data_IF_905594851658
#
_entry.id   IF_905594851658
#
_cell.length_a   1.000
_cell.length_b   1.000
_cell.length_c   1.000
_cell.angle_alpha   90.00
_cell.angle_beta   90.00
_cell.angle_gamma   90.00
#
_symmetry.space_group_name_H-M   'P 1'
#
loop_
_entity.id
_entity.type
_entity.pdbx_description
1 polymer ?
#
# COMPACT_ATOMS: atom_id res chain seq x y z
N UNK A 1 9.06 10.19 13.56
CA UNK A 1 9.27 8.68 14.15
C UNK A 1 8.09 7.80 13.31
N UNK A 2 8.34 7.30 12.50
CA UNK A 2 7.70 6.22 11.36
C UNK A 2 6.30 5.70 12.27
N UNK A 3 5.12 5.46 12.01
CA UNK A 3 3.88 5.44 12.87
C UNK A 3 3.74 4.21 11.90
N UNK A 4 3.82 3.94 10.11
CA UNK A 4 3.22 3.06 9.75
C UNK A 4 4.49 2.60 9.18
N UNK A 5 3.58 0.88 8.80
CA UNK A 5 4.77 0.08 7.77
C UNK A 5 3.82 -0.73 7.15
N UNK A 6 4.38 -0.39 5.63
CA UNK A 6 3.94 -1.40 4.51
C UNK A 6 4.92 -2.74 4.53
N UNK A 7 4.53 -3.98 4.60
CA UNK A 7 5.19 -4.91 3.78
C UNK A 7 4.01 -5.69 2.65
N UNK A 8 4.73 -5.88 1.51
CA UNK A 8 4.24 -6.41 0.35
C UNK A 8 5.09 -7.71 0.17
N UNK A 9 4.86 -8.85 -0.15
CA UNK A 9 5.43 -10.61 -0.60
C UNK A 9 4.93 -11.00 -0.88
N UNK A 10 5.32 -11.44 -2.23
CA UNK A 10 4.91 -12.02 -3.44
C UNK A 10 4.75 -13.39 -2.77
N UNK A 11 3.33 -13.96 -3.46
CA UNK A 11 2.53 -15.02 -2.78
C UNK A 11 2.47 -16.21 -4.37
N UNK A 12 3.39 -15.63 -5.48
CA UNK A 12 3.38 -16.54 -6.88
C UNK A 12 2.36 -16.43 -7.42
N UNK A 13 2.64 -16.57 -9.08
CA UNK A 13 1.73 -16.41 -10.18
C UNK A 13 1.35 -15.03 -10.23
N UNK A 14 2.21 -13.92 -9.96
CA UNK A 14 1.79 -12.50 -9.72
C UNK A 14 0.87 -11.89 -9.00
N UNK A 15 0.57 -13.05 -8.07
CA UNK A 15 -0.47 -12.18 -6.52
C UNK A 15 0.66 -11.81 -5.76
N UNK A 16 0.03 -11.04 -4.84
CA UNK A 16 1.07 -10.27 -3.53
C UNK A 16 0.36 -10.38 -2.19
N UNK A 17 0.66 -10.67 -0.96
CA UNK A 17 0.12 -9.87 -0.26
C UNK A 17 0.92 -8.87 0.37
N UNK A 18 -0.15 -7.85 1.09
CA UNK A 18 0.14 -7.07 1.81
C UNK A 18 0.04 -6.63 3.22
N UNK A 19 0.81 -5.97 4.31
CA UNK A 19 -0.10 -5.78 5.78
C UNK A 19 0.42 -4.64 5.80
N UNK A 20 -0.32 -3.75 6.14
CA UNK A 20 -0.24 -2.63 7.11
C UNK A 20 -0.16 -2.57 8.44
N UNK A 21 1.01 -2.35 8.82
CA UNK A 21 0.85 -1.98 10.47
C UNK A 21 0.72 -0.67 11.10
N UNK A 22 -0.20 -0.05 12.19
CA UNK A 22 -0.16 0.87 12.38
C UNK A 22 1.08 0.80 14.25
N UNK A 23 2.39 1.89 13.98
CA UNK A 23 2.90 0.71 15.32
C UNK A 23 2.43 1.75 16.52
N UNK A 24 1.63 2.65 16.57
CA UNK A 24 1.23 3.62 17.79
C UNK A 24 0.22 2.92 18.42
N UNK A 25 -0.57 1.94 17.36
CA UNK A 25 -1.82 1.11 18.07
C UNK A 25 -1.74 -0.49 17.97
N UNK A 26 -0.45 -0.96 17.36
CA UNK A 26 -0.61 -2.44 17.44
C UNK A 26 -1.65 -2.92 15.90
N UNK A 27 -2.45 -1.85 15.58
CA UNK A 27 -3.74 -2.57 14.69
C UNK A 27 -2.89 -2.14 12.98
N UNK A 28 -3.56 -3.48 12.25
CA UNK A 28 -3.22 -4.36 11.29
C UNK A 28 -4.44 -4.00 10.26
N UNK A 29 -3.70 -4.22 9.14
CA UNK A 29 -4.84 -4.05 8.31
C UNK A 29 -4.10 -5.07 6.76
N UNK A 30 -4.63 -6.16 6.68
CA UNK A 30 -4.70 -7.42 5.70
C UNK A 30 -4.66 -6.79 4.26
N UNK A 31 -4.43 -7.05 2.26
CA UNK A 31 -4.48 -6.85 1.97
C UNK A 31 -3.81 -8.36 1.37
N UNK A 32 -4.67 -9.37 0.85
CA UNK A 32 -4.51 -11.01 1.10
C UNK A 32 -4.26 -10.79 -0.94
N UNK A 33 -5.08 -10.51 -1.36
CA UNK A 33 -5.49 -11.00 -3.12
C UNK A 33 -4.84 -9.87 -3.86
N UNK A 34 -3.84 -9.08 -3.52
CA UNK A 34 -2.94 -8.12 -4.76
C UNK A 34 -2.77 -8.71 -5.63
N UNK A 35 -3.07 -7.88 -6.59
CA UNK A 35 -2.21 -8.49 -8.07
C UNK A 35 -1.89 -7.71 -9.08
N UNK A 36 -1.06 -7.91 -9.90
CA UNK A 36 -0.52 -7.39 -10.95
C UNK A 36 -1.79 -7.56 -12.10
N UNK A 37 -1.71 -5.60 -12.38
CA UNK A 37 -2.42 -5.25 -13.56
C UNK A 37 -2.04 -3.89 -14.21
N UNK A 38 -2.78 -3.73 -15.45
CA UNK A 38 -1.91 -2.72 -15.95
C UNK A 38 -3.63 -1.20 -15.70
N UNK A 39 -3.05 -0.49 -15.82
CA UNK A 39 -3.39 0.71 -15.09
C UNK A 39 -3.17 1.98 -15.75
N UNK A 40 -3.94 2.54 -16.70
CA UNK A 40 -3.14 3.68 -17.46
C UNK A 40 -1.88 3.42 -18.30
N UNK A 41 -1.69 2.62 -18.92
CA UNK A 41 -0.69 1.77 -19.55
C UNK A 41 0.27 1.77 -18.44
N UNK A 42 0.45 1.64 -17.03
CA UNK A 42 1.31 1.38 -16.27
C UNK A 42 1.33 0.10 -15.62
N UNK A 43 2.13 -0.66 -15.21
CA UNK A 43 1.92 -2.08 -14.62
C UNK A 43 1.56 -1.65 -12.76
N UNK A 44 1.00 -1.91 -12.59
CA UNK A 44 0.56 -1.70 -10.61
C UNK A 44 0.67 -3.22 -10.30
N UNK A 45 0.86 -3.01 -9.14
CA UNK A 45 0.03 -4.48 -8.08
C UNK A 45 -1.39 -3.38 -7.16
N UNK A 46 -2.12 -3.95 -7.29
CA UNK A 46 -3.10 -3.30 -6.58
C UNK A 46 -3.89 -4.86 -6.21
N UNK A 47 -4.85 -4.44 -4.70
CA UNK A 47 -5.93 -5.15 -4.07
C UNK A 47 -6.75 -4.45 -2.94
N UNK A 48 -8.11 -5.02 -2.74
CA UNK A 48 -9.07 -4.41 -1.88
C UNK A 48 -8.26 -4.92 -0.16
N UNK A 49 -8.55 -4.51 0.88
CA UNK A 49 -8.28 -4.83 2.18
C UNK A 49 -9.07 -6.37 2.28
N UNK A 50 -8.49 -7.00 2.66
CA UNK A 50 -9.69 -8.51 2.95
C UNK A 50 -9.78 -8.82 4.14
N UNK A 51 -9.66 -8.35 5.36
CA UNK A 51 -10.41 -8.81 6.05
C UNK A 51 -10.94 -6.99 6.64
N UNK A 52 -12.41 -7.54 7.13
CA UNK A 52 -13.10 -6.30 7.48
C UNK A 52 -14.15 -5.76 6.98
N UNK A 53 -14.19 -4.41 6.51
CA UNK A 53 -15.38 -3.87 6.32
C UNK A 53 -15.13 -3.04 4.34
N UNK A 54 -13.82 -3.82 4.54
CA UNK A 54 -13.14 -3.81 2.91
C UNK A 54 -13.11 -2.28 2.06
N UNK A 55 -12.50 -1.66 2.89
CA UNK A 55 -12.40 0.63 3.47
C UNK A 55 -11.49 0.80 2.34
N UNK A 56 -10.06 0.23 2.62
CA UNK A 56 -8.98 0.70 1.77
C UNK A 56 -8.52 -0.30 0.67
N UNK A 57 -8.08 0.52 -0.39
CA UNK A 57 -6.98 0.10 -1.38
C UNK A 57 -5.63 0.03 -1.58
N UNK A 58 -4.70 -0.73 -1.46
CA UNK A 58 -4.02 -0.81 -2.55
C UNK A 58 -3.44 -0.43 -3.35
N UNK A 59 -2.89 0.12 -3.84
CA UNK A 59 -1.53 0.24 -5.46
C UNK A 59 0.05 0.83 -4.93
N UNK A 60 0.46 0.09 -5.57
CA UNK A 60 1.76 0.16 -6.04
C UNK A 60 2.01 0.00 -7.26
N UNK A 61 3.29 1.27 -7.34
CA UNK A 61 3.88 1.16 -8.38
C UNK A 61 5.05 1.57 -8.62
N UNK A 62 6.20 0.84 -9.49
CA UNK A 62 7.61 1.52 -9.43
C UNK A 62 7.74 2.76 -10.18
N UNK A 63 8.66 3.62 -9.36
CA UNK A 63 8.83 4.96 -9.68
C UNK A 63 10.23 4.91 -10.52
N UNK A 64 10.52 6.08 -11.33
CA UNK A 64 11.34 6.34 -12.26
C UNK A 64 12.34 6.02 -11.64
N UNK A 65 12.61 6.61 -10.25
CA UNK A 65 13.93 6.75 -9.81
C UNK A 65 14.28 5.50 -9.55
N UNK A 66 13.53 4.11 -9.83
CA UNK A 66 14.16 2.62 -9.46
C UNK A 66 13.39 2.00 -7.98
N UNK A 67 13.08 3.39 -6.95
CA UNK A 67 11.50 2.93 -5.82
C UNK A 67 10.27 1.92 -5.87
N UNK A 68 9.98 1.88 -5.07
CA UNK A 68 8.27 1.28 -4.94
C UNK A 68 7.43 2.45 -4.25
N UNK A 69 6.88 2.70 -4.60
CA UNK A 69 5.65 4.17 -4.13
C UNK A 69 4.18 2.92 -3.83
N UNK A 70 4.20 2.67 -3.02
CA UNK A 70 3.09 2.32 -2.29
C UNK A 70 1.74 3.22 -1.46
N UNK A 71 0.61 3.42 -2.85
CA UNK A 71 -0.46 4.37 -1.68
C UNK A 71 -2.11 3.12 -1.54
N UNK A 72 -1.85 3.71 -0.38
CA UNK A 72 -3.39 2.88 0.83
C UNK A 72 -4.20 3.76 0.64
N UNK A 73 -5.55 3.45 0.14
CA UNK A 73 -6.82 5.06 -0.12
C UNK A 73 -7.69 4.19 0.89
N UNK A 74 -8.30 4.87 1.51
CA UNK A 74 -10.36 4.84 2.12
C UNK A 74 -11.26 5.61 1.64
N UNK A 75 -11.26 5.45 0.14
CA UNK A 75 -11.82 6.74 -0.51
C UNK A 75 -13.28 7.17 0.23
N UNK A 76 -13.91 8.27 0.59
CA UNK A 76 -13.73 9.17 0.04
C UNK A 76 -12.57 9.75 1.11
N UNK A 77 -11.80 9.21 2.56
CA UNK A 77 -11.13 9.95 3.42
C UNK A 77 -9.82 10.38 3.55
N UNK A 78 -8.88 9.20 3.45
CA UNK A 78 -7.47 9.11 3.72
C UNK A 78 -7.00 8.69 2.65
N UNK A 79 -5.77 9.17 2.52
CA UNK A 79 -4.39 8.35 1.96
C UNK A 79 -3.32 8.19 3.14
N UNK A 80 -3.01 7.10 2.53
CA UNK A 80 -1.16 6.86 3.11
C UNK A 80 -0.27 6.76 2.40
N UNK A 81 0.79 7.21 2.03
CA UNK A 81 1.72 7.12 0.95
C UNK A 81 2.84 6.94 1.63
N UNK A 82 3.31 6.10 0.66
CA UNK A 82 5.15 5.12 1.12
C UNK A 82 5.81 5.55 0.06
N UNK A 83 7.21 6.58 -0.25
CA UNK A 83 7.19 7.16 -1.20
C UNK A 83 8.92 6.12 -1.81
N UNK A 84 9.48 6.05 -0.53
CA UNK A 84 10.81 4.91 -0.91
C UNK A 84 10.45 3.72 -0.27
N UNK A 85 9.90 2.72 -0.87
CA UNK A 85 9.47 1.36 -0.64
C UNK A 85 10.56 0.88 -0.92
N UNK A 86 11.33 0.04 -0.02
CA UNK A 86 12.41 -1.01 -0.69
C UNK A 86 12.42 -2.15 -0.56
N UNK A 87 13.48 -2.98 -1.42
CA UNK A 87 13.45 -4.69 -1.23
C UNK A 87 13.93 -5.10 -0.16
N UNK A 88 13.54 -5.79 1.07
CA UNK A 88 13.82 -6.42 2.33
C UNK A 88 13.66 -7.58 2.15
N UNK A 89 14.20 -8.39 3.17
CA UNK A 89 13.52 -9.47 3.29
C UNK A 89 12.87 -9.58 4.88
N UNK A 90 11.79 -10.38 4.62
CA UNK A 90 11.22 -10.79 6.47
C UNK A 90 11.10 -12.46 6.15
N UNK A 91 10.97 -12.94 7.45
CA UNK A 91 10.87 -14.24 7.53
C UNK A 91 11.28 -15.16 6.31
N UNK A 92 12.78 -14.55 5.81
CA UNK A 92 12.81 -15.67 4.76
C UNK A 92 12.63 -15.38 3.52
N UNK A 93 11.43 -14.49 3.25
CA UNK A 93 11.11 -14.09 1.63
C UNK A 93 11.27 -13.00 1.75
N UNK A 94 11.34 -13.01 0.26
CA UNK A 94 11.81 -11.24 -0.42
C UNK A 94 10.45 -10.67 -0.16
N UNK A 95 10.35 -9.22 0.18
CA UNK A 95 9.46 -8.53 0.20
C UNK A 95 9.75 -7.06 -0.33
N UNK A 96 8.91 -6.04 -0.26
CA UNK A 96 9.30 -4.39 -0.58
C UNK A 96 8.26 -3.98 1.08
N UNK A 97 9.21 -2.99 1.50
CA UNK A 97 9.27 -2.67 3.02
C UNK A 97 8.90 -1.37 2.62
N UNK A 98 8.27 -0.37 3.22
CA UNK A 98 7.67 1.00 3.38
C UNK A 98 7.28 1.56 4.51
N UNK A 99 8.06 2.77 4.68
CA UNK A 99 7.58 3.82 6.11
C UNK A 99 7.17 5.08 5.84
N UNK A 100 6.11 5.53 6.69
CA UNK A 100 4.94 6.53 6.70
C UNK A 100 5.28 6.73 7.94
N UNK A 101 4.78 8.49 8.17
CA UNK A 101 4.90 9.42 9.13
C UNK A 101 3.36 9.67 9.80
N UNK A 102 2.44 9.38 8.76
CA UNK A 102 1.53 9.81 8.72
C UNK A 102 0.22 9.54 7.66
N UNK A 103 -0.82 9.71 8.13
CA UNK A 103 -2.62 9.75 6.97
C UNK A 103 -2.56 10.68 6.89
N UNK A 104 -3.07 11.08 5.41
CA UNK A 104 -3.34 12.04 5.07
C UNK A 104 -4.88 12.37 4.89
N UNK A 105 -5.57 13.58 4.57
CA UNK A 105 -6.98 13.29 4.53
C UNK A 105 -6.83 13.52 2.64
N UNK A 106 -7.44 12.49 2.07
CA UNK A 106 -7.74 12.96 0.88
C UNK A 106 -8.48 14.15 0.43
N UNK A 107 -7.93 15.41 0.08
CA UNK A 107 -8.59 16.41 -0.48
C UNK A 107 -9.46 15.69 -1.50
N UNK A 108 -10.54 15.74 -1.08
CA UNK A 108 -11.61 15.53 -2.15
C UNK A 108 -12.18 16.92 -3.06
N UNK A 109 -11.64 17.37 -3.71
CA UNK A 109 -11.38 18.59 -4.51
C UNK A 109 -13.01 19.10 -3.83
N UNK A 110 -13.06 20.39 -3.21
CA UNK A 110 -13.91 20.88 -3.35
C UNK A 110 -13.92 21.47 -5.18
N UNK A 111 -14.99 20.87 -5.71
CA UNK A 111 -15.48 20.96 -6.69
C UNK A 111 -16.10 22.60 -6.20
N UNK A 112 -15.56 23.87 -6.26
CA UNK A 112 -16.06 24.98 -5.75
C UNK A 112 -16.78 25.81 -7.43
N UNK A 113 -18.01 26.34 -6.51
CA UNK A 113 -19.12 26.17 -6.26
C UNK A 113 -20.04 25.80 -7.55
#
# INVERSE_FOLDING_TARGET
MHRYQISLTGTGGGRFQAVLTDHATNWQIVFGDCRREMHNGKQICAGPQTDGRKLWMLEMQKTPDGFYQIDLTDVPQWLIRFDECELDTLDGQQCIIGWADQAEPLEIGKETP
#
